data_IF_876225851069
#
_entry.id   IF_876225851069
#
_cell.length_a   1.000
_cell.length_b   1.000
_cell.length_c   1.000
_cell.angle_alpha   90.00
_cell.angle_beta   90.00
_cell.angle_gamma   90.00
#
_symmetry.space_group_name_H-M   'P 1'
#
loop_
_entity.id
_entity.type
_entity.pdbx_description
1 polymer ?
#
# COMPACT_ATOMS: atom_id res chain seq x y z
N UNK A 1 -25.49 -14.09 -1.52
CA UNK A 1 -24.01 -14.84 -1.52
C UNK A 1 -23.08 -14.15 -2.54
N UNK A 2 -23.42 -13.19 -3.45
CA UNK A 2 -22.97 -12.42 -4.64
C UNK A 2 -21.78 -11.18 -4.15
N UNK A 3 -22.77 -10.56 -2.87
CA UNK A 3 -22.41 -9.31 -2.50
C UNK A 3 -20.85 -9.34 -1.38
N UNK A 4 -20.42 -10.33 -0.87
CA UNK A 4 -19.45 -10.88 -0.48
C UNK A 4 -18.19 -10.90 -1.30
N UNK A 5 -18.44 -11.45 -2.29
CA UNK A 5 -17.47 -12.04 -3.71
C UNK A 5 -17.04 -10.68 -4.49
N UNK A 6 -17.77 -9.64 -5.12
CA UNK A 6 -17.84 -8.83 -5.06
C UNK A 6 -16.84 -7.72 -4.17
N UNK A 7 -16.92 -7.59 -3.13
CA UNK A 7 -16.07 -6.57 -2.18
C UNK A 7 -15.19 -7.52 -1.70
N UNK A 8 -14.90 -8.79 -1.69
CA UNK A 8 -13.59 -9.40 -1.86
C UNK A 8 -12.97 -8.91 -3.07
N UNK A 9 -13.24 -9.46 -4.04
CA UNK A 9 -12.54 -9.04 -5.47
C UNK A 9 -12.37 -7.65 -5.71
N UNK A 10 -12.72 -6.51 -4.88
CA UNK A 10 -12.38 -5.28 -4.86
C UNK A 10 -11.01 -4.72 -4.13
N UNK A 11 -11.32 -5.23 -2.62
CA UNK A 11 -10.33 -5.14 -2.07
C UNK A 11 -8.76 -5.55 -2.29
N UNK A 12 -9.04 -6.70 -3.49
CA UNK A 12 -7.75 -7.52 -3.71
C UNK A 12 -7.61 -6.15 -4.88
N UNK A 13 -8.40 -5.73 -5.74
CA UNK A 13 -7.78 -4.91 -7.10
C UNK A 13 -7.22 -3.25 -6.40
N UNK A 14 -7.64 -3.44 -5.32
CA UNK A 14 -7.33 -1.74 -5.08
C UNK A 14 -5.74 -2.38 -4.32
N UNK A 15 -6.12 -3.53 -3.77
CA UNK A 15 -4.34 -3.76 -3.20
C UNK A 15 -3.21 -3.90 -4.09
N UNK A 16 -3.84 -4.85 -5.29
CA UNK A 16 -2.81 -4.85 -6.77
C UNK A 16 -2.34 -3.17 -7.30
N UNK A 17 -3.59 -2.56 -7.21
CA UNK A 17 -3.31 -1.21 -7.73
C UNK A 17 -2.20 -0.20 -6.72
N UNK A 18 -2.35 -0.51 -5.25
CA UNK A 18 -1.09 0.03 -4.74
C UNK A 18 0.25 -0.52 -4.88
N UNK A 19 -0.14 -1.89 -5.00
CA UNK A 19 1.48 -3.07 -5.58
C UNK A 19 2.48 -1.94 -6.39
N UNK A 20 1.26 -1.58 -7.52
CA UNK A 20 1.96 -1.40 -8.88
C UNK A 20 1.61 0.47 -9.15
N UNK A 21 1.23 0.91 -8.31
CA UNK A 21 1.37 2.17 -8.72
C UNK A 21 2.43 3.31 -8.44
N UNK A 22 2.97 3.72 -9.48
CA UNK A 22 4.13 4.49 -9.07
C UNK A 22 4.12 6.06 -8.16
N UNK A 23 5.43 5.88 -7.78
CA UNK A 23 5.18 6.76 -6.00
C UNK A 23 5.66 8.34 -6.58
N UNK A 24 4.64 8.88 -5.84
CA UNK A 24 4.80 10.50 -5.91
C UNK A 24 6.17 11.01 -5.35
N UNK A 25 6.32 11.77 -5.84
CA UNK A 25 7.44 12.68 -4.70
C UNK A 25 6.79 13.39 -3.74
N UNK A 26 7.20 12.99 -2.30
CA UNK A 26 6.08 13.14 -1.15
C UNK A 26 7.16 13.96 -0.19
N UNK A 27 6.59 14.53 0.99
CA UNK A 27 7.18 15.52 1.82
C UNK A 27 6.47 14.97 3.07
N UNK A 28 7.55 14.70 4.63
CA UNK A 28 7.02 15.04 5.73
C UNK A 28 5.86 15.53 6.00
N UNK A 29 4.88 15.77 6.35
CA UNK A 29 4.11 16.66 6.95
C UNK A 29 4.63 17.44 8.22
N UNK A 30 5.48 16.92 9.25
CA UNK A 30 6.32 16.96 10.38
C UNK A 30 7.24 18.37 10.19
N UNK A 31 8.28 17.84 9.35
CA UNK A 31 9.35 18.63 9.28
C UNK A 31 9.93 18.66 7.45
N UNK A 32 8.90 18.69 6.74
CA UNK A 32 9.38 18.86 5.42
C UNK A 32 10.13 18.08 4.56
N UNK A 33 10.88 17.65 5.46
CA UNK A 33 12.15 16.46 4.62
C UNK A 33 11.13 15.57 3.70
N UNK A 34 11.86 15.26 2.44
CA UNK A 34 11.40 14.41 1.23
C UNK A 34 11.48 12.80 2.16
N UNK A 35 9.90 12.42 1.73
CA UNK A 35 10.02 10.89 2.03
C UNK A 35 10.43 9.51 1.45
N UNK A 36 11.13 8.86 1.53
CA UNK A 36 11.87 7.40 1.07
C UNK A 36 10.65 6.76 1.32
N UNK A 37 10.57 5.80 0.73
CA UNK A 37 9.60 4.22 0.21
C UNK A 37 9.89 3.17 0.74
N UNK A 38 9.51 2.82 1.62
CA UNK A 38 10.15 1.26 2.26
C UNK A 38 9.19 0.15 1.54
N UNK A 39 9.50 -1.09 0.52
CA UNK A 39 8.18 -1.99 0.40
C UNK A 39 8.20 -2.82 1.62
N UNK A 40 6.97 -2.74 1.73
CA UNK A 40 6.40 -3.84 2.89
C UNK A 40 5.81 -4.97 2.43
N UNK A 41 6.10 -6.02 2.65
CA UNK A 41 4.96 -7.34 2.17
C UNK A 41 3.95 -7.59 2.72
N UNK A 42 2.61 -7.62 2.22
CA UNK A 42 1.22 -7.65 2.27
C UNK A 42 0.43 -8.83 1.74
N UNK A 43 0.18 -9.84 3.32
CA UNK A 43 -0.86 -11.00 2.56
C UNK A 43 -2.39 -10.69 3.27
N UNK A 44 -3.10 -11.32 2.20
CA UNK A 44 -4.45 -10.74 2.81
C UNK A 44 -4.86 -12.02 3.42
N UNK A 45 -5.22 -12.15 4.38
CA UNK A 45 -5.88 -13.61 5.56
C UNK A 45 -6.91 -14.24 4.62
N UNK A 46 -6.66 -15.90 4.29
CA UNK A 46 -7.73 -16.11 3.74
C UNK A 46 -7.73 -15.97 2.38
N UNK A 47 -6.78 -15.51 1.60
CA UNK A 47 -6.65 -15.41 0.19
C UNK A 47 -5.19 -16.07 -0.32
N UNK A 48 -5.26 -16.31 -1.48
CA UNK A 48 -3.53 -16.42 -1.96
C UNK A 48 -3.12 -15.00 -2.46
N UNK A 49 -3.75 -14.28 -2.06
CA UNK A 49 -2.75 -12.38 -2.23
C UNK A 49 -2.06 -12.56 -1.45
N UNK A 50 -0.56 -11.78 -2.56
CA UNK A 50 0.40 -11.81 -1.76
C UNK A 50 0.87 -10.25 -2.29
N UNK A 51 1.51 -8.97 -1.91
CA UNK A 51 1.38 -7.81 -2.53
C UNK A 51 2.55 -7.19 -2.05
N UNK A 52 3.56 -6.41 -2.64
CA UNK A 52 4.25 -5.30 -2.08
C UNK A 52 3.77 -4.12 -1.96
N UNK A 53 3.66 -3.31 -1.22
CA UNK A 53 2.61 -2.27 -0.81
C UNK A 53 4.25 -0.91 -0.04
N UNK A 54 4.36 0.12 -1.30
CA UNK A 54 5.49 0.96 -0.94
C UNK A 54 4.89 1.98 0.23
N UNK A 55 5.31 1.99 1.30
CA UNK A 55 5.01 2.85 2.29
C UNK A 55 5.69 4.08 2.61
N UNK A 56 5.43 4.94 2.56
CA UNK A 56 5.80 5.93 2.89
C UNK A 56 6.69 6.16 4.38
N UNK A 57 8.22 6.58 4.63
CA UNK A 57 8.98 6.67 5.57
C UNK A 57 9.24 8.23 5.83
N UNK A 58 9.49 8.58 7.02
CA UNK A 58 10.63 9.63 7.16
C UNK A 58 11.51 9.93 8.07
N UNK A 59 12.88 9.45 7.59
CA UNK A 59 13.72 9.33 8.12
C UNK A 59 14.14 10.02 9.22
N UNK A 60 13.78 11.23 9.11
CA UNK A 60 14.06 12.65 10.13
C UNK A 60 12.89 12.48 11.53
N UNK A 61 11.89 11.57 11.34
CA UNK A 61 10.62 11.86 12.55
C UNK A 61 10.34 10.27 12.66
N UNK A 62 10.51 9.59 12.48
CA UNK A 62 10.91 7.99 12.88
C UNK A 62 11.45 7.49 13.67
#
# INVERSE_FOLDING_TARGET
>A
MEKNSQLLQSVKDFLHLQSITPLPASVCERCGASLEYFNAQFWFYGTELECNIPLPICRFCG
#
